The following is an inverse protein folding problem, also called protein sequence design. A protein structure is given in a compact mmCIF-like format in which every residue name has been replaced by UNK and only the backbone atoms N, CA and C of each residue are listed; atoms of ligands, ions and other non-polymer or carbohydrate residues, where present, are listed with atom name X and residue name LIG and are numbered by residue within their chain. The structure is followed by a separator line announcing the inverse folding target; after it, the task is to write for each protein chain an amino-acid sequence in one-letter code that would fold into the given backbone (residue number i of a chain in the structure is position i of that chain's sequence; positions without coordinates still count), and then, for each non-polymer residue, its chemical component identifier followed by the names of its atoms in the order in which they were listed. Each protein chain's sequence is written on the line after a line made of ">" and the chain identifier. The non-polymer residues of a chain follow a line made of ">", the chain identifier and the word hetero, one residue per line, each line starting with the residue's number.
data_IF_318230632453
#
_entry.id   IF_318230632453
#
_cell.length_a   1.000
_cell.length_b   1.000
_cell.length_c   1.000
_cell.angle_alpha   90.00
_cell.angle_beta   90.00
_cell.angle_gamma   90.00
#
_symmetry.space_group_name_H-M   'P 1'
#
loop_
_entity.id
_entity.type
_entity.pdbx_description
1 polymer ?
#
# COMPACT_ATOMS: atom_id res chain seq x y z
N UNK A 1 23.26 48.14 -30.53
CA UNK A 1 23.24 46.38 -31.07
C UNK A 1 23.85 45.66 -29.94
N UNK A 2 23.25 44.53 -29.73
CA UNK A 2 23.03 43.95 -28.37
C UNK A 2 24.01 42.55 -28.79
N UNK A 3 24.79 42.11 -27.60
CA UNK A 3 25.46 41.03 -27.40
C UNK A 3 24.03 39.95 -27.40
N UNK A 4 24.94 38.69 -28.28
CA UNK A 4 23.88 37.26 -28.35
C UNK A 4 24.03 36.83 -26.87
N UNK A 5 22.47 36.08 -26.69
CA UNK A 5 22.33 34.71 -25.85
C UNK A 5 22.51 33.52 -25.91
N UNK A 6 23.18 33.22 -25.56
CA UNK A 6 23.54 31.38 -25.19
C UNK A 6 22.89 31.45 -24.21
N UNK A 7 21.87 30.40 -24.17
CA UNK A 7 20.58 29.97 -23.24
C UNK A 7 21.20 28.98 -21.85
N UNK A 8 21.03 29.58 -20.46
CA UNK A 8 21.28 28.13 -19.49
C UNK A 8 20.25 26.83 -20.65
N UNK A 9 20.67 25.75 -20.21
CA UNK A 9 20.19 24.77 -20.24
C UNK A 9 19.20 24.35 -18.82
N UNK A 10 18.05 24.25 -18.90
CA UNK A 10 17.49 24.08 -17.70
C UNK A 10 17.50 22.80 -17.57
N UNK A 11 18.06 22.01 -16.70
CA UNK A 11 18.65 20.64 -16.00
C UNK A 11 17.41 20.33 -15.02
N UNK A 12 16.37 19.64 -15.56
CA UNK A 12 15.45 19.10 -14.70
C UNK A 12 15.77 18.20 -13.80
N UNK A 13 15.88 18.60 -12.91
CA UNK A 13 16.07 18.73 -11.11
C UNK A 13 14.84 17.28 -10.91
N UNK A 14 15.02 16.46 -10.35
CA UNK A 14 14.26 15.00 -10.26
C UNK A 14 13.84 16.05 -8.92
N UNK A 15 12.21 15.28 -9.55
CA UNK A 15 11.01 15.16 -7.66
C UNK A 15 11.91 14.27 -6.91
N UNK A 16 12.73 14.08 -5.81
CA UNK A 16 12.99 13.47 -4.89
C UNK A 16 11.70 14.02 -4.11
N UNK A 17 11.49 12.84 -3.38
CA UNK A 17 9.91 12.76 -2.52
C UNK A 17 10.51 13.82 -1.27
N UNK A 18 9.64 14.70 -1.16
CA UNK A 18 10.04 15.58 0.18
C UNK A 18 10.04 14.92 1.24
N UNK A 19 10.84 15.24 2.15
CA UNK A 19 10.71 15.15 3.66
C UNK A 19 9.58 15.24 4.39
N UNK A 20 9.19 16.49 3.97
CA UNK A 20 8.16 17.29 4.48
C UNK A 20 6.53 16.19 4.38
N UNK A 21 6.66 15.65 3.43
CA UNK A 21 5.86 14.53 2.74
C UNK A 21 5.45 13.47 3.35
N UNK A 22 6.64 12.61 3.81
CA UNK A 22 6.75 11.86 4.77
C UNK A 22 6.32 12.39 5.59
N UNK A 23 6.90 13.46 6.31
CA UNK A 23 6.22 13.79 7.70
C UNK A 23 5.17 14.06 7.99
N UNK A 24 4.41 14.61 6.57
CA UNK A 24 2.44 14.59 6.62
C UNK A 24 2.47 13.09 6.51
N UNK A 25 2.47 12.23 5.80
CA UNK A 25 2.49 10.43 6.15
C UNK A 25 2.70 10.19 7.66
N UNK A 26 3.44 10.89 8.53
CA UNK A 26 4.18 9.89 9.75
C UNK A 26 2.60 11.18 10.68
N UNK A 27 2.27 11.88 10.35
CA UNK A 27 1.69 12.86 10.88
C UNK A 27 0.31 12.62 10.94
N UNK A 28 -0.17 12.14 10.21
CA UNK A 28 -1.40 11.93 9.51
C UNK A 28 -2.05 10.42 10.12
N UNK A 29 -0.75 9.77 9.80
CA UNK A 29 -0.48 7.96 10.92
C UNK A 29 -0.82 8.15 12.22
N UNK A 30 -0.09 9.58 12.95
CA UNK A 30 -0.05 9.72 14.58
C UNK A 30 -1.24 10.67 15.04
N UNK A 31 -2.36 11.64 14.61
CA UNK A 31 -3.19 11.99 14.53
C UNK A 31 -4.26 11.00 14.46
N UNK A 32 -4.03 10.21 13.52
CA UNK A 32 -5.18 8.97 13.77
C UNK A 32 -5.21 7.82 15.29
N UNK A 33 -4.21 8.33 15.59
CA UNK A 33 -3.67 7.36 16.65
C UNK A 33 -4.12 7.91 17.87
N UNK A 34 -4.17 9.26 18.11
CA UNK A 34 -4.23 10.38 19.58
C UNK A 34 -6.29 9.91 19.14
N UNK A 35 -7.01 9.80 17.90
CA UNK A 35 -8.41 9.66 17.90
C UNK A 35 -9.03 9.01 18.89
N UNK A 36 -8.33 7.63 18.01
CA UNK A 36 -8.49 6.11 18.87
C UNK A 36 -8.35 6.18 20.70
N UNK A 37 -7.54 6.95 21.31
CA UNK A 37 -7.08 6.44 22.74
C UNK A 37 -8.00 7.77 23.76
N UNK A 38 -9.24 8.04 23.32
CA UNK A 38 -10.13 8.71 23.90
C UNK A 38 -11.36 7.89 23.68
N UNK A 39 -11.74 7.43 25.16
CA UNK A 39 -12.56 6.31 25.41
C UNK A 39 -14.14 7.20 25.46
N UNK A 40 -14.89 7.12 24.14
CA UNK A 40 -16.41 7.50 24.22
C UNK A 40 -17.01 6.47 25.19
N UNK A 41 -17.72 6.97 26.06
CA UNK A 41 -18.45 6.52 27.11
C UNK A 41 -20.07 6.03 26.85
N UNK A 42 -19.80 4.29 26.64
CA UNK A 42 -20.83 3.40 26.34
C UNK A 42 -21.59 3.83 27.44
N UNK A 43 -23.25 4.83 26.78
CA UNK A 43 -24.30 4.61 27.55
C UNK A 43 -24.73 3.31 28.26
N UNK A 44 -24.80 3.11 29.83
CA UNK A 44 -25.64 1.78 30.09
C UNK A 44 -27.12 2.54 29.84
N UNK A 45 -27.84 1.42 29.79
CA UNK A 45 -28.95 1.72 30.15
C UNK A 45 -29.26 0.37 31.04
N UNK A 46 -30.30 -0.20 31.78
CA UNK A 46 -30.93 -1.06 32.87
C UNK A 46 -32.25 -0.74 32.60
N UNK A 47 -33.36 -1.64 32.94
CA UNK A 47 -33.19 -2.67 33.45
C UNK A 47 -34.01 -3.99 32.01
N UNK A 48 -35.14 -4.89 32.42
CA UNK A 48 -35.18 -5.72 33.40
C UNK A 48 -35.75 -7.30 32.49
N UNK A 49 -36.36 -8.28 33.38
CA UNK A 49 -36.51 -9.49 32.65
C UNK A 49 -37.75 -9.84 31.99
N UNK A 50 -37.85 -10.96 31.06
CA UNK A 50 -38.83 -12.37 31.33
C UNK A 50 -38.36 -13.64 30.25
N UNK A 51 -39.12 -15.01 30.57
CA UNK A 51 -39.05 -15.75 30.00
C UNK A 51 -40.35 -16.09 29.47
N UNK A 52 -39.65 -16.71 28.32
CA UNK A 52 -40.11 -18.03 27.79
C UNK A 52 -40.17 -18.61 26.43
N UNK A 53 -40.41 -19.98 26.54
CA UNK A 53 -40.18 -21.01 25.38
C UNK A 53 -41.61 -21.15 24.61
N UNK A 54 -41.85 -21.42 22.83
CA UNK A 54 -41.86 -22.60 22.31
C UNK A 54 -41.14 -22.83 21.19
N UNK A 55 -41.90 -23.47 20.22
CA UNK A 55 -41.38 -24.16 18.73
C UNK A 55 -42.72 -24.53 18.31
N UNK A 56 -42.93 -24.06 17.06
CA UNK A 56 -43.20 -25.17 16.16
C UNK A 56 -43.57 -25.00 14.53
N UNK A 57 -43.80 -25.61 13.92
CA UNK A 57 -43.80 -25.60 12.29
C UNK A 57 -44.99 -25.03 11.69
N UNK A 58 -44.50 -25.15 9.87
CA UNK A 58 -45.61 -25.10 8.28
C UNK A 58 -46.16 -24.31 8.29
N UNK A 59 -45.97 -24.62 6.74
CA UNK A 59 -46.59 -23.90 5.68
C UNK A 59 -45.51 -22.72 4.56
N UNK A 60 -45.20 -23.22 3.31
CA UNK A 60 -45.86 -24.02 2.72
C UNK A 60 -46.86 -22.54 1.29
N UNK A 61 -46.89 -22.90 0.36
CA UNK A 61 -46.53 -23.01 -0.95
C UNK A 61 -45.71 -22.06 -1.88
N UNK A 62 -45.18 -22.22 -2.58
CA UNK A 62 -44.85 -22.63 -3.95
C UNK A 62 -44.69 -21.37 -5.21
N UNK A 63 -43.83 -21.52 -6.02
CA UNK A 63 -43.28 -21.62 -7.44
C UNK A 63 -42.03 -21.30 -7.74
N UNK A 64 -41.34 -21.89 -8.37
CA UNK A 64 -40.93 -22.01 -10.26
C UNK A 64 -40.93 -20.28 -10.66
N UNK A 65 -39.38 -20.29 -11.29
CA UNK A 65 -38.76 -21.28 -12.17
C UNK A 65 -37.14 -21.06 -11.79
N UNK A 66 -36.50 -21.90 -12.27
CA UNK A 66 -34.85 -22.00 -11.81
C UNK A 66 -34.28 -21.04 -13.28
N UNK A 67 -33.21 -20.13 -12.56
CA UNK A 67 -31.91 -20.05 -13.48
C UNK A 67 -30.69 -19.84 -12.86
N UNK A 68 -29.76 -21.05 -13.37
CA UNK A 68 -28.69 -21.12 -12.58
C UNK A 68 -27.76 -20.20 -12.37
N UNK A 69 -27.15 -20.04 -10.84
CA UNK A 69 -26.46 -19.34 -10.99
C UNK A 69 -24.98 -19.72 -11.53
N UNK A 70 -23.84 -19.19 -12.08
CA UNK A 70 -22.49 -19.52 -12.06
C UNK A 70 -21.82 -19.80 -10.87
N UNK A 71 -21.79 -20.60 -10.40
CA UNK A 71 -20.35 -20.68 -9.12
C UNK A 71 -19.28 -20.30 -9.49
N UNK A 72 -19.02 -19.09 -9.43
CA UNK A 72 -17.39 -18.34 -9.50
C UNK A 72 -16.52 -19.03 -8.27
N UNK A 73 -15.36 -19.55 -8.26
CA UNK A 73 -14.81 -20.32 -7.31
C UNK A 73 -14.00 -19.41 -6.56
N UNK A 74 -14.99 -19.64 -5.53
CA UNK A 74 -14.82 -19.04 -3.50
C UNK A 74 -13.12 -19.68 -3.33
N UNK A 75 -12.08 -18.34 -2.69
CA UNK A 75 -11.21 -17.90 -1.98
C UNK A 75 -10.29 -18.68 -1.58
N UNK A 76 -9.69 -19.78 -2.13
CA UNK A 76 -8.60 -21.12 -1.07
C UNK A 76 -7.17 -20.05 -1.81
N UNK A 77 -7.45 -19.69 -3.09
CA UNK A 77 -5.22 -18.76 -3.32
C UNK A 77 -4.91 -17.89 -1.71
N UNK A 78 -6.05 -17.45 -0.74
CA UNK A 78 -5.31 -17.20 0.51
C UNK A 78 -5.02 -18.17 1.69
N UNK A 79 -5.37 -19.35 1.53
CA UNK A 79 -4.83 -20.21 2.96
C UNK A 79 -3.74 -21.56 2.30
N UNK A 80 -3.61 -21.31 0.79
CA UNK A 80 -2.19 -22.05 0.53
C UNK A 80 -0.84 -21.32 1.13
N UNK A 81 -0.77 -20.29 0.32
CA UNK A 81 0.22 -19.26 1.02
C UNK A 81 0.43 -19.31 2.89
N UNK A 82 -0.81 -19.07 3.64
CA UNK A 82 -0.87 -19.09 4.59
C UNK A 82 -0.21 -20.34 5.81
N UNK A 83 -0.11 -21.67 5.32
CA UNK A 83 0.11 -22.65 5.92
C UNK A 83 1.49 -22.95 5.06
N UNK A 84 1.87 -22.24 4.22
CA UNK A 84 3.77 -22.39 3.95
C UNK A 84 4.13 -21.17 4.79
N UNK A 85 3.46 -19.99 5.41
CA UNK A 85 4.33 -18.93 6.05
C UNK A 85 4.21 -20.07 7.66
N UNK A 86 2.90 -20.58 8.32
CA UNK A 86 2.66 -21.08 9.22
C UNK A 86 3.97 -22.13 9.51
N UNK A 87 4.26 -22.99 8.30
CA UNK A 87 5.02 -23.83 8.59
C UNK A 87 6.61 -23.44 8.72
N UNK A 88 7.18 -22.19 8.30
CA UNK A 88 8.28 -21.68 7.96
C UNK A 88 8.65 -20.79 9.31
N UNK A 89 7.11 -20.54 10.23
CA UNK A 89 7.89 -19.96 11.74
C UNK A 89 7.23 -20.67 12.48
N UNK A 90 6.28 -21.59 12.68
CA UNK A 90 5.81 -21.87 13.46
C UNK A 90 6.09 -23.14 14.27
N UNK A 91 6.99 -23.33 15.31
CA UNK A 91 7.59 -24.11 15.99
C UNK A 91 6.76 -24.81 16.78
N UNK A 92 7.00 -26.33 16.55
CA UNK A 92 6.18 -27.30 17.66
C UNK A 92 6.73 -26.97 19.38
N UNK A 93 5.47 -27.41 20.19
CA UNK A 93 5.89 -27.44 21.53
C UNK A 93 7.02 -28.28 22.15
N UNK A 94 7.80 -29.20 21.25
CA UNK A 94 9.06 -29.89 21.49
C UNK A 94 10.28 -28.84 21.06
N UNK A 95 10.41 -28.26 20.14
CA UNK A 95 11.27 -27.48 19.60
C UNK A 95 11.48 -26.04 20.76
N UNK A 96 10.47 -25.75 21.94
CA UNK A 96 10.51 -25.07 22.73
C UNK A 96 11.67 -25.02 23.73
N UNK A 97 12.29 -26.22 24.03
CA UNK A 97 13.13 -26.66 24.20
C UNK A 97 14.50 -26.29 24.07
N UNK A 98 14.80 -26.82 22.56
CA UNK A 98 15.70 -26.68 21.69
C UNK A 98 16.33 -25.48 21.16
N UNK A 99 15.07 -24.93 20.93
CA UNK A 99 15.32 -23.25 20.78
C UNK A 99 16.15 -22.59 21.93
N UNK A 100 15.41 -22.94 22.96
CA UNK A 100 16.26 -22.36 24.23
C UNK A 100 17.77 -22.99 24.25
N UNK A 101 17.94 -24.27 24.46
CA UNK A 101 19.59 -24.75 24.25
C UNK A 101 20.18 -23.96 22.84
N UNK A 102 19.47 -23.67 22.06
CA UNK A 102 20.09 -23.29 20.98
C UNK A 102 20.04 -21.59 21.01
N UNK A 103 19.59 -20.79 21.50
CA UNK A 103 19.60 -19.33 21.99
C UNK A 103 20.73 -19.52 23.05
N UNK A 104 20.83 -20.42 24.21
CA UNK A 104 22.32 -20.43 25.28
C UNK A 104 23.43 -20.54 24.52
N UNK A 105 23.32 -21.62 23.56
CA UNK A 105 24.78 -22.34 22.32
C UNK A 105 25.08 -21.10 21.32
N UNK A 106 23.96 -20.61 20.75
CA UNK A 106 24.10 -19.02 20.34
C UNK A 106 24.59 -17.66 21.16
N UNK A 107 24.52 -17.13 22.72
CA UNK A 107 24.63 -16.78 23.81
C UNK A 107 26.37 -17.27 24.02
N UNK A 108 26.85 -18.25 23.86
CA UNK A 108 27.98 -18.91 24.52
C UNK A 108 28.95 -18.88 23.25
N UNK A 109 28.16 -18.81 22.30
CA UNK A 109 28.89 -18.90 21.14
C UNK A 109 29.32 -17.61 20.31
N UNK A 110 28.21 -16.64 20.67
CA UNK A 110 28.72 -15.18 20.46
C UNK A 110 29.19 -14.33 21.80
N UNK A 111 29.82 -14.87 23.08
CA UNK A 111 31.07 -14.80 23.74
C UNK A 111 32.63 -15.25 23.19
N UNK A 112 32.01 -16.43 23.28
CA UNK A 112 33.48 -17.40 22.19
C UNK A 112 33.92 -16.01 20.70
N UNK A 113 32.73 -15.94 20.29
CA UNK A 113 32.76 -14.73 19.18
C UNK A 113 33.94 -13.67 19.09
N UNK A 114 32.71 -12.97 20.70
CA UNK A 114 33.85 -12.03 20.87
C UNK A 114 34.94 -12.13 21.90
N UNK A 115 35.40 -12.79 22.00
CA UNK A 115 36.65 -13.25 22.86
C UNK A 115 37.43 -13.71 21.18
N UNK A 116 37.04 -14.40 20.34
CA UNK A 116 38.14 -14.94 19.43
C UNK A 116 37.52 -13.46 18.12
N UNK A 117 36.85 -12.90 18.26
CA UNK A 117 36.99 -11.80 17.27
C UNK A 117 38.03 -10.38 18.23
N UNK A 118 37.89 -10.50 19.72
CA UNK A 118 38.48 -9.71 19.86
C UNK A 118 40.30 -10.26 20.04
N UNK A 119 40.74 -11.31 19.66
CA UNK A 119 41.76 -11.49 19.33
C UNK A 119 42.10 -11.80 18.11
N UNK A 120 41.22 -11.90 16.88
CA UNK A 120 41.31 -11.55 15.32
C UNK A 120 41.16 -10.04 15.03
N UNK A 121 40.85 -9.26 15.84
CA UNK A 121 40.88 -7.87 15.48
C UNK A 121 42.06 -7.06 16.07
N UNK A 122 42.94 -8.25 16.47
CA UNK A 122 44.25 -7.27 17.11
C UNK A 122 45.20 -7.12 16.12
N UNK A 123 44.69 -6.73 14.88
CA UNK A 123 45.57 -6.02 13.94
C UNK A 123 44.92 -5.24 12.33
N UNK A 124 43.89 -4.82 12.94
CA UNK A 124 43.22 -3.84 11.85
C UNK A 124 42.62 -2.59 13.37
N UNK A 125 43.09 -2.05 13.62
CA UNK A 125 42.75 -0.47 14.42
C UNK A 125 42.58 0.72 13.15
N UNK A 126 41.72 0.86 13.03
CA UNK A 126 40.76 2.00 12.04
C UNK A 126 39.54 1.15 11.14
N UNK A 127 38.91 2.54 10.65
CA UNK A 127 38.03 2.76 9.75
C UNK A 127 37.10 1.48 9.13
N UNK A 128 35.88 1.41 10.19
CA UNK A 128 34.72 0.88 9.80
C UNK A 128 33.42 2.04 9.61
N UNK A 129 33.80 3.12 10.32
CA UNK A 129 33.35 4.47 10.27
C UNK A 129 32.91 5.69 9.04
N UNK A 130 34.07 5.22 7.96
CA UNK A 130 34.54 5.44 6.77
C UNK A 130 33.44 5.10 5.92
N UNK A 131 33.26 4.04 5.85
CA UNK A 131 32.25 3.41 4.74
C UNK A 131 31.10 3.87 4.44
N UNK A 132 31.04 4.99 5.21
CA UNK A 132 29.49 6.03 4.31
C UNK A 132 29.71 6.81 3.16
N UNK A 133 30.61 7.20 2.50
CA UNK A 133 30.97 7.77 1.34
C UNK A 133 31.40 7.00 0.42
N UNK A 134 31.53 5.42 0.12
CA UNK A 134 32.26 5.12 -0.84
C UNK A 134 30.84 4.67 -2.40
N UNK A 135 30.90 5.87 -3.14
CA UNK A 135 30.35 5.58 -4.14
C UNK A 135 30.76 4.60 -5.11
N UNK A 136 32.09 5.44 -5.29
CA UNK A 136 33.25 4.37 -6.26
C UNK A 136 33.56 2.82 -6.14
N UNK A 137 33.58 2.13 -7.14
CA UNK A 137 33.82 0.88 -7.37
C UNK A 137 35.36 0.22 -6.68
N UNK A 138 36.20 1.37 -7.05
CA UNK A 138 37.40 1.16 -7.00
C UNK A 138 38.13 1.40 -6.27
N UNK A 139 37.77 1.81 -4.72
CA UNK A 139 38.10 2.50 -3.53
C UNK A 139 38.33 1.09 -2.81
N UNK A 140 37.24 0.12 -3.12
CA UNK A 140 36.89 -1.39 -2.55
C UNK A 140 38.15 -2.54 -2.83
N UNK A 141 38.34 -3.46 -1.76
CA UNK A 141 39.39 -4.56 -1.80
C UNK A 141 38.93 -5.28 -2.92
N UNK A 142 39.27 -5.81 -3.76
CA UNK A 142 39.64 -6.22 -5.29
C UNK A 142 38.70 -8.31 -4.92
N UNK A 143 38.90 -8.59 -3.89
CA UNK A 143 38.12 -9.62 -3.19
C UNK A 143 36.57 -9.25 -3.02
N UNK A 144 36.34 -8.27 -2.47
CA UNK A 144 35.07 -7.96 -2.15
C UNK A 144 34.24 -7.77 -3.47
N UNK A 145 35.26 -6.75 -4.25
CA UNK A 145 34.77 -6.15 -5.81
C UNK A 145 34.54 -7.49 -6.57
N UNK A 146 35.23 -8.71 -6.77
CA UNK A 146 35.37 -10.24 -7.54
C UNK A 146 33.67 -10.53 -6.92
N UNK A 147 33.58 -10.64 -5.88
CA UNK A 147 32.51 -11.20 -5.26
C UNK A 147 31.19 -10.44 -5.45
N UNK A 148 31.11 -9.04 -5.49
CA UNK A 148 30.15 -8.21 -5.71
C UNK A 148 30.01 -8.49 -7.35
N UNK A 149 30.95 -8.52 -8.25
CA UNK A 149 30.75 -8.77 -9.48
C UNK A 149 29.79 -10.20 -10.02
N UNK A 150 30.60 -11.21 -9.17
CA UNK A 150 29.67 -12.45 -8.94
C UNK A 150 28.37 -12.47 -8.85
N UNK A 151 27.87 -11.84 -7.86
CA UNK A 151 26.73 -12.06 -7.19
C UNK A 151 26.06 -10.61 -8.36
N UNK A 152 25.79 -9.70 -9.10
CA UNK A 152 25.57 -8.94 -9.73
C UNK A 152 25.19 -10.25 -11.08
N UNK A 153 26.34 -10.83 -11.48
CA UNK A 153 26.09 -12.17 -12.84
C UNK A 153 24.97 -12.91 -12.35
N UNK A 154 25.26 -13.59 -10.84
CA UNK A 154 24.06 -14.80 -10.47
C UNK A 154 22.05 -13.76 -10.42
N UNK A 155 22.56 -12.22 -10.13
CA UNK A 155 20.84 -11.71 -9.75
C UNK A 155 20.83 -11.14 -11.19
N UNK A 156 21.13 -11.01 -12.06
CA UNK A 156 20.97 -10.91 -13.66
C UNK A 156 20.14 -12.44 -14.59
N UNK A 157 20.64 -13.22 -14.07
CA UNK A 157 20.62 -14.77 -14.59
C UNK A 157 19.54 -15.55 -13.53
N UNK A 158 19.49 -15.05 -12.41
CA UNK A 158 18.52 -15.67 -11.59
C UNK A 158 16.74 -16.03 -11.93
N UNK A 159 16.28 -17.40 -11.65
CA UNK A 159 15.22 -17.67 -11.67
C UNK A 159 14.70 -18.26 -10.68
N UNK A 160 15.12 -19.47 -9.94
CA UNK A 160 14.62 -19.73 -9.05
C UNK A 160 15.93 -20.71 -8.33
N UNK A 161 15.50 -21.03 -6.62
CA UNK A 161 16.96 -21.79 -5.97
C UNK A 161 16.49 -20.77 -4.70
N UNK A 162 17.54 -21.35 -4.10
CA UNK A 162 18.13 -19.96 -2.46
C UNK A 162 18.88 -18.69 -3.13
N UNK A 163 18.56 -17.66 -2.83
CA UNK A 163 19.18 -16.42 -2.96
C UNK A 163 20.38 -16.76 -1.94
N UNK A 164 21.80 -16.15 -2.51
CA UNK A 164 23.09 -15.94 -1.80
C UNK A 164 22.72 -15.60 -0.71
N UNK A 165 23.85 -15.89 0.77
CA UNK A 165 23.78 -15.65 2.19
C UNK A 165 24.45 -14.22 1.88
N UNK A 166 25.03 -13.57 1.44
CA UNK A 166 25.54 -11.85 1.21
C UNK A 166 24.16 -11.60 0.96
N UNK A 167 23.52 -11.61 -0.02
CA UNK A 167 22.24 -11.34 -0.49
C UNK A 167 21.15 -11.12 0.15
N UNK A 168 20.94 -12.18 1.11
CA UNK A 168 19.83 -12.20 2.23
C UNK A 168 20.22 -11.32 3.57
N UNK A 169 21.22 -11.10 3.37
CA UNK A 169 21.97 -10.60 4.89
C UNK A 169 22.31 -8.92 4.64
N UNK A 170 21.95 -8.37 3.58
CA UNK A 170 22.35 -7.40 2.96
C UNK A 170 21.79 -6.28 4.21
N UNK A 171 20.40 -6.14 3.97
CA UNK A 171 19.55 -5.27 4.87
C UNK A 171 20.20 -4.85 6.36
N UNK A 172 21.10 -5.82 6.50
CA UNK A 172 21.21 -6.00 7.68
C UNK A 172 23.01 -5.27 8.05
N UNK A 173 23.39 -4.73 7.52
CA UNK A 173 25.16 -4.47 7.13
C UNK A 173 25.20 -2.77 7.23
N UNK A 174 25.72 -2.41 7.98
CA UNK A 174 25.72 -0.79 8.36
C UNK A 174 25.64 0.34 7.29
N UNK A 175 26.63 -0.35 5.86
CA UNK A 175 26.75 0.07 4.42
C UNK A 175 25.87 -0.21 3.41
N UNK A 176 24.32 -0.86 3.71
CA UNK A 176 23.42 -1.74 2.55
C UNK A 176 23.09 -0.95 1.46
N UNK A 177 23.25 0.29 1.65
CA UNK A 177 22.44 1.23 1.20
C UNK A 177 23.77 1.50 -0.58
N UNK A 178 24.86 1.58 -0.54
CA UNK A 178 26.11 1.59 -1.11
C UNK A 178 26.39 0.19 -1.68
N UNK A 179 26.00 -0.75 -0.91
CA UNK A 179 26.62 -1.90 -1.55
C UNK A 179 25.25 -2.36 -2.47
N UNK A 180 23.90 -1.87 -1.65
CA UNK A 180 22.87 -2.14 -2.91
C UNK A 180 22.83 -1.45 -4.22
N UNK A 181 23.35 -0.38 -4.26
CA UNK A 181 23.23 0.51 -5.24
C UNK A 181 24.30 -0.39 -6.10
N UNK A 182 25.72 -0.58 -5.63
CA UNK A 182 26.62 -1.30 -6.67
C UNK A 182 26.18 -2.50 -7.14
N UNK A 183 25.46 -3.09 -6.28
CA UNK A 183 24.57 -4.61 -7.08
C UNK A 183 23.90 -3.98 -8.42
N UNK A 184 23.52 -3.24 -9.14
CA UNK A 184 22.88 -2.61 -9.50
C UNK A 184 21.19 -3.21 -9.72
N UNK A 185 20.24 -2.50 -8.99
CA UNK A 185 19.05 -3.37 -8.96
C UNK A 185 18.47 -3.37 -9.86
N UNK A 186 18.17 -2.43 -10.86
CA UNK A 186 17.84 -2.21 -11.98
C UNK A 186 18.02 -3.25 -13.20
N UNK A 187 19.00 -3.30 -13.21
CA UNK A 187 19.38 -4.91 -14.00
C UNK A 187 19.23 -6.11 -13.82
N UNK A 188 18.42 -6.53 -13.09
CA UNK A 188 18.12 -7.55 -12.43
C UNK A 188 16.73 -8.45 -12.82
N UNK A 189 16.48 -9.68 -13.06
CA UNK A 189 15.58 -9.88 -13.33
C UNK A 189 14.44 -10.43 -12.70
N UNK A 190 13.24 -9.89 -13.21
CA UNK A 190 11.99 -10.14 -12.26
C UNK A 190 12.35 -11.21 -11.61
N UNK A 191 12.13 -12.51 -11.36
CA UNK A 191 12.19 -13.88 -10.82
C UNK A 191 13.25 -13.38 -9.67
N UNK A 192 13.75 -12.36 -9.23
CA UNK A 192 14.75 -12.16 -7.94
C UNK A 192 13.30 -11.25 -7.04
N UNK A 193 13.12 -10.02 -7.89
CA UNK A 193 11.87 -9.02 -6.87
C UNK A 193 11.22 -9.66 -6.18
N UNK A 194 10.18 -10.54 -6.20
CA UNK A 194 9.57 -10.95 -5.15
C UNK A 194 9.94 -11.88 -3.99
N UNK A 195 11.50 -11.86 -4.09
CA UNK A 195 12.54 -12.46 -2.76
C UNK A 195 13.20 -11.55 -1.94
N UNK A 196 13.77 -10.83 -2.90
CA UNK A 196 14.59 -9.90 -2.50
C UNK A 196 13.56 -8.57 -1.65
N UNK A 197 11.99 -8.25 -2.38
CA UNK A 197 11.12 -7.86 -1.57
C UNK A 197 10.88 -8.08 -0.24
N UNK A 198 10.56 -10.10 0.04
CA UNK A 198 10.70 -10.34 1.35
C UNK A 198 11.49 -10.75 2.33
N UNK A 199 13.00 -10.20 1.57
CA UNK A 199 14.27 -10.10 2.76
C UNK A 199 14.12 -8.47 3.10
N UNK A 200 13.47 -7.55 2.44
CA UNK A 200 13.60 -6.27 3.07
C UNK A 200 12.51 -5.73 3.82
N UNK A 201 11.61 -6.60 3.14
CA UNK A 201 9.99 -6.04 4.10
C UNK A 201 10.38 -7.07 5.66
N UNK A 202 11.19 -7.86 5.74
CA UNK A 202 11.52 -8.91 7.26
C UNK A 202 12.37 -7.83 7.87
N UNK A 203 13.71 -7.05 7.35
CA UNK A 203 14.42 -5.84 8.40
C UNK A 203 13.55 -4.96 8.38
N UNK A 204 12.43 -4.53 7.50
CA UNK A 204 11.33 -3.31 7.69
C UNK A 204 12.49 -2.03 7.77
N UNK A 205 11.38 -0.97 8.37
CA UNK A 205 11.90 0.63 8.12
C UNK A 205 12.69 1.13 7.12
N UNK A 206 14.16 2.18 7.09
CA UNK A 206 14.51 2.64 5.82
C UNK A 206 14.71 1.63 5.28
N UNK A 207 16.07 0.71 5.33
CA UNK A 207 16.09 -0.37 3.96
C UNK A 207 15.05 -0.84 3.16
N UNK A 208 13.88 -1.21 3.99
CA UNK A 208 12.71 -1.35 2.47
C UNK A 208 11.69 -0.28 2.34
N UNK A 209 11.56 0.59 3.16
CA UNK A 209 11.54 2.30 2.26
C UNK A 209 12.31 2.43 1.05
N UNK A 210 13.61 2.29 1.32
CA UNK A 210 14.18 2.95 0.46
C UNK A 210 14.21 1.41 -0.94
N UNK A 211 14.43 0.28 -0.79
CA UNK A 211 14.26 -0.48 -1.69
C UNK A 211 13.05 -0.68 -2.39
N UNK A 212 11.82 0.09 -1.60
CA UNK A 212 10.50 -0.16 -2.56
C UNK A 212 10.75 1.37 -3.25
N UNK A 213 11.00 2.28 -3.03
CA UNK A 213 11.01 3.83 -3.47
C UNK A 213 12.21 3.76 -4.68
N UNK A 214 13.48 3.31 -4.82
CA UNK A 214 14.72 3.55 -5.60
C UNK A 214 14.42 2.18 -6.65
N UNK A 215 14.22 0.74 -5.81
CA UNK A 215 14.51 -0.20 -6.69
C UNK A 215 13.12 -0.82 -7.29
N UNK A 216 11.97 -1.45 -6.65
CA UNK A 216 10.69 -2.07 -6.90
C UNK A 216 9.55 -1.12 -8.01
N UNK A 217 9.14 0.65 -7.30
CA UNK A 217 8.68 1.15 -8.39
C UNK A 217 8.89 1.54 -9.43
N UNK A 218 10.51 1.81 -9.41
CA UNK A 218 11.03 1.97 -10.95
C UNK A 218 11.14 1.07 -12.12
N UNK A 219 11.18 -0.25 -11.41
CA UNK A 219 11.75 -1.47 -12.36
C UNK A 219 10.04 -1.86 -12.61
N UNK A 220 8.77 -1.82 -11.79
CA UNK A 220 7.17 -2.26 -11.89
C UNK A 220 7.04 -1.08 -12.91
N UNK A 221 7.20 0.21 -13.07
CA UNK A 221 6.81 1.19 -14.18
C UNK A 221 7.62 1.26 -15.55
N UNK A 222 9.03 0.64 -15.04
CA UNK A 222 9.57 0.60 -16.20
C UNK A 222 8.83 -1.07 -17.31
N UNK A 223 8.54 -1.89 -17.07
CA UNK A 223 8.34 -3.31 -17.17
C UNK A 223 6.77 -2.94 -17.48
N UNK A 224 5.99 -1.97 -17.22
CA UNK A 224 4.37 -1.58 -17.76
C UNK A 224 4.86 -0.75 -18.71
N UNK A 225 5.92 0.07 -18.93
CA UNK A 225 5.76 0.90 -20.35
C UNK A 225 6.65 0.46 -21.31
N UNK A 226 7.24 -1.17 -20.91
CA UNK A 226 7.94 -1.82 -22.05
C UNK A 226 6.88 -2.75 -22.13
N UNK A 227 5.99 -3.52 -21.93
CA UNK A 227 5.39 -4.61 -22.16
C UNK A 227 4.02 -4.08 -22.01
N UNK A 228 3.48 -3.02 -21.29
CA UNK A 228 2.20 -2.41 -21.43
C UNK A 228 1.05 -3.01 -20.83
N UNK A 229 1.78 -4.16 -19.80
CA UNK A 229 1.13 -5.01 -19.07
C UNK A 229 2.43 -4.90 -17.52
N UNK A 230 1.56 -5.70 -15.85
CA UNK A 230 2.67 -6.07 -15.33
C UNK A 230 3.22 -7.23 -15.55
N UNK A 231 4.43 -8.06 -15.26
CA UNK A 231 5.00 -9.06 -15.34
C UNK A 231 4.10 -10.01 -14.04
N UNK A 232 4.37 -10.90 -14.15
CA UNK A 232 3.83 -11.57 -12.75
C UNK A 232 4.06 -11.60 -11.44
N UNK A 233 5.59 -11.68 -11.44
CA UNK A 233 6.70 -11.56 -10.31
C UNK A 233 6.91 -10.30 -9.98
N UNK A 234 6.50 -9.20 -10.49
CA UNK A 234 6.59 -8.17 -10.26
C UNK A 234 5.44 -7.84 -9.42
N UNK A 235 4.01 -8.11 -9.82
CA UNK A 235 2.89 -7.69 -8.91
C UNK A 235 2.89 -8.83 -7.80
N UNK A 236 3.23 -10.01 -7.87
CA UNK A 236 3.67 -11.13 -6.39
C UNK A 236 4.49 -10.11 -5.89
N UNK A 237 6.09 -9.30 -6.26
CA UNK A 237 6.58 -8.38 -5.25
C UNK A 237 5.69 -7.38 -4.49
N UNK A 238 4.62 -6.77 -5.92
CA UNK A 238 3.85 -5.49 -4.90
C UNK A 238 2.91 -5.99 -3.96
N UNK A 239 2.48 -7.12 -3.85
CA UNK A 239 2.20 -8.11 -2.82
C UNK A 239 2.77 -8.29 -1.74
N UNK A 240 3.89 -8.35 -2.11
CA UNK A 240 5.02 -9.02 -1.00
C UNK A 240 5.22 -7.81 -0.21
N UNK A 241 5.43 -6.64 -0.90
CA UNK A 241 5.11 -5.19 0.06
C UNK A 241 4.49 -4.36 0.97
N UNK A 242 3.61 -5.17 0.61
CA UNK A 242 2.00 -4.92 1.67
C UNK A 242 1.88 -5.53 2.86
N UNK A 243 2.68 -6.35 2.65
CA UNK A 243 2.98 -7.07 4.24
C UNK A 243 3.73 -5.98 5.11
N UNK A 244 4.07 -4.83 5.01
CA UNK A 244 4.81 -3.72 5.46
C UNK A 244 4.18 -2.14 4.98
N UNK A 245 3.20 -1.94 5.69
CA UNK A 245 2.07 -1.14 5.19
C UNK A 245 2.48 0.31 5.34
N UNK A 246 3.05 0.45 6.10
CA UNK A 246 3.88 1.85 6.22
C UNK A 246 4.68 2.57 5.28
N UNK A 247 5.47 1.22 4.52
CA UNK A 247 6.64 1.55 4.15
C UNK A 247 6.16 1.23 2.40
N UNK A 248 4.99 0.76 2.40
CA UNK A 248 4.62 0.68 1.29
C UNK A 248 3.40 1.47 0.78
N UNK A 249 3.12 2.33 1.74
CA UNK A 249 2.14 3.58 1.67
C UNK A 249 3.18 4.67 0.79
N UNK A 250 4.14 4.98 1.86
CA UNK A 250 5.56 5.91 1.79
C UNK A 250 6.15 5.38 0.52
N UNK A 251 6.79 4.19 0.45
CA UNK A 251 8.10 4.24 -0.77
C UNK A 251 7.24 3.98 -2.26
N UNK A 252 5.62 3.11 -2.03
CA UNK A 252 5.01 2.61 -3.64
C UNK A 252 4.12 3.52 -3.38
N UNK A 253 3.12 3.24 -2.85
CA UNK A 253 1.58 4.24 -3.32
C UNK A 253 1.61 5.75 -3.25
N UNK A 254 2.02 6.53 -2.48
CA UNK A 254 2.57 8.09 -2.30
C UNK A 254 3.39 8.38 -3.93
N UNK A 255 4.69 7.83 -4.03
CA UNK A 255 4.75 8.44 -5.38
C UNK A 255 4.47 7.81 -7.14
N UNK A 256 3.76 6.89 -6.92
CA UNK A 256 3.18 6.27 -7.94
C UNK A 256 1.47 7.12 -8.17
N UNK A 257 1.08 7.97 -7.51
CA UNK A 257 -0.42 8.44 -6.65
C UNK A 257 0.16 9.76 -7.64
N UNK A 258 0.87 10.28 -7.03
CA UNK A 258 1.35 12.00 -7.23
C UNK A 258 2.03 11.91 -8.70
N UNK A 259 2.55 10.40 -9.16
CA UNK A 259 3.05 10.60 -10.75
C UNK A 259 1.98 10.79 -11.70
N UNK A 260 2.28 10.75 -12.61
CA UNK A 260 1.07 10.98 -13.98
C UNK A 260 1.11 9.46 -14.42
N UNK A 261 0.01 8.76 -14.41
CA UNK A 261 -0.63 7.47 -14.17
C UNK A 261 -1.22 7.12 -15.45
N UNK A 262 -0.56 6.27 -15.90
CA UNK A 262 -1.58 5.63 -17.14
C UNK A 262 -2.69 4.86 -16.58
N UNK A 263 -3.12 4.33 -17.85
CA UNK A 263 -4.36 3.61 -17.23
C UNK A 263 -4.56 2.35 -17.01
N UNK A 264 -3.23 1.98 -17.72
CA UNK A 264 -2.59 0.63 -16.64
C UNK A 264 -2.31 0.49 -15.83
N UNK A 265 -1.59 0.97 -15.34
CA UNK A 265 -1.79 1.74 -13.79
C UNK A 265 -2.55 1.58 -12.99
N UNK A 266 -3.47 2.68 -13.17
CA UNK A 266 -4.69 2.36 -12.93
C UNK A 266 -5.26 1.21 -12.51
N UNK A 267 -5.25 0.46 -13.48
CA UNK A 267 -6.20 -0.65 -13.36
C UNK A 267 -5.17 -1.87 -12.70
N UNK A 268 -3.83 -1.99 -12.61
CA UNK A 268 -3.07 -2.65 -11.88
C UNK A 268 -3.12 -2.32 -10.38
N UNK A 269 -2.90 -0.98 -10.01
CA UNK A 269 -2.85 -0.80 -8.68
C UNK A 269 -4.43 -0.84 -7.65
N UNK A 270 -5.23 -0.10 -8.38
CA UNK A 270 -6.96 -0.68 -8.61
C UNK A 270 -6.96 -2.22 -8.21
N UNK A 271 -6.29 -3.43 -8.78
CA UNK A 271 -6.18 -4.93 -8.89
C UNK A 271 -5.50 -5.31 -7.11
N UNK A 272 -4.52 -4.50 -7.21
CA UNK A 272 -3.57 -4.77 -6.47
C UNK A 272 -4.19 -4.64 -4.91
N UNK A 273 -5.12 -3.95 -5.09
CA UNK A 273 -5.80 -3.17 -3.96
C UNK A 273 -7.07 -3.95 -3.37
N UNK A 274 -7.72 -4.26 -4.65
CA UNK A 274 -8.62 -5.35 -4.39
C UNK A 274 -8.43 -6.48 -3.94
N UNK A 275 -6.93 -7.10 -4.09
CA UNK A 275 -6.14 -8.47 -3.88
C UNK A 275 -6.30 -8.32 -2.66
N UNK A 276 -5.29 -7.42 -2.16
CA UNK A 276 -4.38 -7.57 -0.94
C UNK A 276 -5.23 -6.63 0.26
N UNK A 277 -5.06 -7.10 1.37
CA UNK A 277 -6.01 -6.47 2.60
C UNK A 277 -4.87 -5.24 3.05
N UNK A 278 -4.96 -3.98 2.92
CA UNK A 278 -4.39 -3.07 3.84
C UNK A 278 -5.29 -3.02 5.58
N UNK A 279 -4.48 -2.47 6.65
CA UNK A 279 -5.13 -2.35 7.47
C UNK A 279 -5.98 -0.98 7.55
N UNK A 280 -7.48 -0.55 7.48
CA UNK A 280 -8.63 0.57 7.58
C UNK A 280 -7.71 1.55 7.93
N UNK A 281 -7.11 2.35 8.63
CA UNK A 281 -5.96 3.36 8.93
C UNK A 281 -4.95 3.57 7.76
N UNK A 282 -4.58 2.98 6.39
CA UNK A 282 -3.53 3.10 6.29
C UNK A 282 -4.17 3.37 4.97
N UNK A 283 -5.45 2.88 4.82
CA UNK A 283 -6.41 2.56 3.57
C UNK A 283 -7.04 4.15 3.81
N UNK A 284 -7.29 4.79 5.11
CA UNK A 284 -7.78 6.19 4.94
C UNK A 284 -6.98 6.88 4.58
N UNK A 285 -5.56 6.95 4.80
CA UNK A 285 -4.30 7.72 4.81
C UNK A 285 -3.89 7.76 2.89
N UNK A 286 -4.37 6.69 2.54
CA UNK A 286 -4.00 6.02 1.44
C UNK A 286 -4.71 6.97 -0.08
N UNK A 287 -6.23 6.66 0.82
CA UNK A 287 -7.50 7.50 -0.06
C UNK A 287 -7.69 8.91 0.66
N UNK A 288 -7.29 9.45 1.63
CA UNK A 288 -7.16 10.86 1.64
C UNK A 288 -6.06 11.61 0.40
N UNK A 289 -4.53 10.64 0.67
CA UNK A 289 -3.94 10.97 -0.72
C UNK A 289 -4.00 10.91 -2.16
N UNK A 290 -4.71 10.13 -2.01
CA UNK A 290 -5.49 10.19 -3.13
C UNK A 290 -6.48 10.95 -3.80
N UNK A 291 -7.28 11.70 -2.85
CA UNK A 291 -7.83 12.89 -2.85
C UNK A 291 -7.20 14.29 -3.00
N UNK A 292 -5.88 14.55 -2.39
CA UNK A 292 -5.16 15.79 -2.37
C UNK A 292 -4.84 16.13 -3.43
N UNK A 293 -4.87 14.75 -4.54
CA UNK A 293 -4.70 15.16 -5.84
C UNK A 293 -5.18 15.26 -7.20
N UNK A 294 -4.59 15.94 -8.17
CA UNK A 294 -5.68 16.14 -9.23
C UNK A 294 -6.62 14.96 -9.94
N UNK A 295 -7.70 15.42 -10.19
CA UNK A 295 -8.26 14.75 -10.50
C UNK A 295 -8.56 13.48 -12.31
N UNK A 296 -7.72 11.95 -12.32
CA UNK A 296 -7.68 11.75 -13.33
C UNK A 296 -8.52 10.36 -13.14
N UNK A 297 -8.47 10.01 -14.52
CA UNK A 297 -9.44 8.15 -14.74
C UNK A 297 -8.32 6.98 -13.58
N UNK A 298 -7.09 7.23 -13.87
CA UNK A 298 -6.37 6.12 -13.05
C UNK A 298 -6.85 6.44 -11.66
N UNK A 299 -6.66 7.49 -11.31
CA UNK A 299 -6.68 8.24 -9.44
C UNK A 299 -8.29 7.50 -9.25
N UNK A 300 -9.04 7.94 -10.10
CA UNK A 300 -10.38 7.50 -9.71
C UNK A 300 -10.61 5.94 -9.69
N UNK A 301 -9.78 5.13 -10.20
CA UNK A 301 -10.12 3.22 -10.57
C UNK A 301 -9.28 3.24 -8.77
N UNK A 302 -8.30 3.79 -8.66
CA UNK A 302 -8.00 3.53 -6.64
C UNK A 302 -8.29 3.70 -6.27
N UNK A 303 -9.30 4.88 -6.06
CA UNK A 303 -10.74 5.74 -5.35
C UNK A 303 -11.85 4.17 -5.09
N UNK A 304 -12.26 4.36 -6.32
CA UNK A 304 -13.21 3.61 -6.47
C UNK A 304 -12.83 1.77 -5.77
N UNK A 305 -11.14 1.36 -5.88
CA UNK A 305 -10.72 0.02 -4.95
C UNK A 305 -10.27 0.38 -3.55
N UNK A 306 -10.68 1.42 -3.11
CA UNK A 306 -10.54 1.92 -2.04
C UNK A 306 -11.47 1.93 -1.06
N UNK A 307 -12.73 2.32 -2.07
CA UNK A 307 -14.16 2.28 -1.16
C UNK A 307 -14.47 0.72 -1.09
N UNK A 308 -14.36 0.29 -2.27
CA UNK A 308 -15.24 -1.28 -2.49
C UNK A 308 -14.24 -2.07 -1.88
N UNK A 309 -13.64 -1.90 -0.77
CA UNK A 309 -13.26 -2.67 0.41
C UNK A 309 -14.25 -2.40 1.91
N UNK A 310 -14.84 -1.37 1.43
CA UNK A 310 -16.12 -0.27 3.29
C UNK A 310 -15.18 -1.04 4.43
N UNK A 311 -14.13 -0.27 4.63
CA UNK A 311 -13.13 -0.28 5.94
C UNK A 311 -13.88 0.63 6.41
N UNK A 312 -13.69 0.41 8.10
CA UNK A 312 -14.27 1.41 8.67
C UNK A 312 -13.26 2.64 9.00
N UNK A 313 -13.74 3.77 8.81
CA UNK A 313 -12.98 4.92 8.38
C UNK A 313 -12.68 5.91 9.34
N UNK A 314 -11.90 6.78 9.76
CA UNK A 314 -11.86 7.88 10.85
C UNK A 314 -12.74 8.93 9.80
N UNK A 315 -13.17 9.80 11.11
CA UNK A 315 -14.41 10.72 10.49
C UNK A 315 -13.69 11.57 9.24
N UNK A 316 -12.69 12.03 9.76
CA UNK A 316 -12.19 13.37 8.81
C UNK A 316 -11.27 12.81 7.50
N UNK A 317 -11.34 11.39 7.51
CA UNK A 317 -11.10 11.13 6.08
C UNK A 317 -12.78 10.66 4.90
N UNK A 318 -13.10 10.81 6.00
CA UNK A 318 -14.71 10.79 5.65
C UNK A 318 -15.10 12.57 4.85
N UNK A 319 -14.57 13.29 5.62
CA UNK A 319 -14.95 14.48 5.31
C UNK A 319 -14.20 15.02 3.85
N UNK A 320 -12.86 14.49 3.98
CA UNK A 320 -12.46 14.94 3.05
C UNK A 320 -12.85 14.11 1.47
N UNK A 321 -13.25 12.83 1.55
CA UNK A 321 -14.28 12.21 0.70
C UNK A 321 -15.31 13.10 -0.17
N UNK A 322 -16.08 13.52 1.45
CA UNK A 322 -17.07 14.60 0.67
C UNK A 322 -16.53 16.10 0.26
N UNK A 323 -15.59 16.41 0.79
CA UNK A 323 -15.21 17.83 0.32
C UNK A 323 -14.54 17.80 -1.26
N UNK A 324 -14.09 16.42 -1.46
CA UNK A 324 -13.48 15.80 -2.99
C UNK A 324 -14.63 16.35 -3.64
N UNK A 325 -15.65 15.48 -3.77
CA UNK A 325 -16.90 15.42 -4.52
C UNK A 325 -17.31 16.69 -4.65
N UNK A 326 -17.48 17.37 -3.56
CA UNK A 326 -17.93 18.79 -3.81
C UNK A 326 -17.56 19.93 -4.62
N UNK A 327 -16.12 19.36 -4.82
CA UNK A 327 -14.98 20.24 -5.31
C UNK A 327 -15.38 20.30 -6.83
N UNK A 328 -15.86 19.51 -7.48
CA UNK A 328 -16.79 19.25 -8.77
C UNK A 328 -18.26 19.67 -8.80
N UNK A 329 -18.82 20.80 -8.30
CA UNK A 329 -19.74 21.91 -7.98
C UNK A 329 -19.24 23.03 -8.85
N UNK A 330 -17.47 23.35 -9.05
CA UNK A 330 -17.44 24.26 -9.89
C UNK A 330 -17.06 23.83 -11.29
N UNK A 331 -16.39 24.74 -11.91
CA UNK A 331 -16.16 23.91 -13.55
C UNK A 331 -15.09 22.87 -13.40
N UNK A 332 -15.62 21.90 -14.17
CA UNK A 332 -14.62 20.63 -14.02
C UNK A 332 -15.08 19.85 -15.47
N UNK A 333 -15.30 21.04 -16.47
CA UNK A 333 -15.53 20.74 -17.93
C UNK A 333 -14.27 20.23 -18.77
N UNK A 334 -13.13 20.22 -18.17
CA UNK A 334 -11.76 19.68 -18.43
C UNK A 334 -11.71 18.17 -18.18
N UNK A 335 -12.49 17.51 -17.09
CA UNK A 335 -12.58 16.52 -16.54
C UNK A 335 -13.70 15.41 -17.68
N UNK A 336 -14.40 16.15 -18.37
CA UNK A 336 -15.10 15.45 -19.49
C UNK A 336 -14.77 14.68 -20.17
N UNK A 337 -15.29 13.32 -20.41
CA UNK A 337 -15.93 12.43 -21.57
C UNK A 337 -16.00 13.13 -22.93
N UNK A 338 -15.90 12.41 -23.65
CA UNK A 338 -16.35 12.72 -25.17
C UNK A 338 -18.29 12.78 -25.30
N UNK A 339 -18.74 12.45 -24.19
CA UNK A 339 -20.05 12.79 -24.32
C UNK A 339 -20.64 13.72 -23.55
N UNK A 340 -19.54 14.82 -23.26
CA UNK A 340 -19.89 15.58 -22.26
C UNK A 340 -20.20 15.29 -20.51
N UNK A 341 -19.52 14.62 -20.34
CA UNK A 341 -20.03 13.91 -19.03
C UNK A 341 -18.99 13.46 -18.03
N UNK A 342 -18.68 13.42 -16.78
CA UNK A 342 -17.90 13.11 -15.80
C UNK A 342 -17.70 11.77 -16.24
N UNK A 343 -16.18 10.99 -15.87
CA UNK A 343 -16.18 9.78 -16.37
C UNK A 343 -17.13 8.87 -15.24
N UNK A 344 -17.00 7.28 -15.60
CA UNK A 344 -18.36 6.25 -14.99
C UNK A 344 -17.32 6.02 -13.54
N UNK A 345 -16.34 5.97 -13.75
CA UNK A 345 -15.46 5.62 -11.97
C UNK A 345 -15.82 6.57 -11.30
N UNK A 346 -15.74 8.12 -11.42
CA UNK A 346 -16.37 9.10 -10.49
C UNK A 346 -17.84 8.60 -9.83
N UNK A 347 -18.39 8.46 -10.70
CA UNK A 347 -20.10 8.14 -10.15
C UNK A 347 -19.94 6.74 -9.88
N UNK A 348 -19.43 5.33 -9.99
CA UNK A 348 -19.33 4.64 -9.34
C UNK A 348 -18.16 4.46 -7.81
N UNK A 349 -17.18 5.77 -7.65
CA UNK A 349 -16.43 6.06 -6.57
C UNK A 349 -17.75 6.90 -5.69
N UNK A 350 -18.77 7.66 -6.08
CA UNK A 350 -19.60 8.38 -5.31
C UNK A 350 -20.85 7.58 -5.24
N UNK A 351 -20.88 6.36 -5.65
CA UNK A 351 -21.99 5.32 -5.03
C UNK A 351 -21.98 4.30 -4.14
N UNK A 352 -20.44 3.87 -4.34
CA UNK A 352 -19.83 3.29 -3.36
C UNK A 352 -19.68 3.95 -1.80
N UNK A 353 -19.40 5.09 -2.07
CA UNK A 353 -19.02 5.37 -0.64
C UNK A 353 -20.32 6.28 0.31
N UNK A 354 -21.76 6.04 -1.12
CA UNK A 354 -22.86 6.63 -0.10
C UNK A 354 -23.58 5.03 0.15
N UNK A 355 -23.35 3.85 -0.22
CA UNK A 355 -23.57 2.56 0.09
C UNK A 355 -23.33 2.60 1.24
N UNK A 356 -22.41 2.94 1.49
CA UNK A 356 -21.13 2.85 2.72
C UNK A 356 -21.35 3.82 4.06
N UNK A 357 -21.22 4.23 3.50
CA UNK A 357 -20.88 6.06 4.37
C UNK A 357 -22.06 7.35 4.48
N UNK A 358 -23.16 6.38 4.33
CA UNK A 358 -24.23 7.82 4.16
C UNK A 358 -24.56 8.36 5.37
N UNK A 359 -24.51 7.26 6.56
CA UNK A 359 -24.99 7.90 7.56
C UNK A 359 -24.17 8.93 8.29
N UNK A 360 -22.66 9.32 8.11
CA UNK A 360 -21.75 10.20 8.16
C UNK A 360 -21.67 11.35 7.58
N UNK A 361 -23.54 11.87 6.73
CA UNK A 361 -23.44 13.08 5.61
C UNK A 361 -23.97 13.33 6.10
N UNK A 362 -24.10 14.92 6.48
CA UNK A 362 -24.95 15.90 7.22
C UNK A 362 -25.74 16.69 6.61
N UNK A 363 -27.10 17.00 6.94
CA UNK A 363 -28.16 17.64 6.23
C UNK A 363 -27.77 18.48 5.45
N UNK A 364 -26.85 19.57 5.47
CA UNK A 364 -26.47 20.18 4.34
C UNK A 364 -25.61 19.97 3.44
N UNK A 365 -24.83 19.03 3.97
CA UNK A 365 -24.09 18.19 2.70
C UNK A 365 -24.35 17.34 1.81
N UNK A 366 -25.60 16.42 2.26
CA UNK A 366 -26.96 15.99 1.57
C UNK A 366 -26.98 17.08 0.31
N UNK A 367 -27.69 18.18 1.01
CA UNK A 367 -28.30 19.14 0.11
C UNK A 367 -27.61 19.62 -1.37
N UNK A 368 -26.17 19.74 -0.77
CA UNK A 368 -25.20 20.41 -1.88
C UNK A 368 -24.73 19.32 -2.89
N UNK A 369 -24.99 17.42 -2.25
CA UNK A 369 -24.74 16.67 -3.11
C UNK A 369 -25.57 16.25 -4.02
N UNK A 370 -26.92 16.58 -3.25
CA UNK A 370 -28.35 16.98 -4.66
C UNK A 370 -27.75 17.71 -4.99
N UNK A 371 -27.34 19.14 -5.35
CA UNK A 371 -27.31 19.91 -6.45
C UNK A 371 -26.10 19.32 -7.55
N UNK A 372 -25.10 18.74 -6.99
CA UNK A 372 -24.30 18.27 -7.64
C UNK A 372 -25.10 17.10 -9.06
N UNK A 373 -25.49 16.18 -8.04
CA UNK A 373 -26.35 15.26 -8.96
C UNK A 373 -27.43 15.75 -9.69
N UNK A 374 -27.57 16.87 -10.36
CA UNK A 374 -27.95 17.45 -11.00
C UNK A 374 -27.24 18.18 -12.06
N UNK A 375 -26.10 18.17 -11.87
CA UNK A 375 -25.52 19.02 -13.06
C UNK A 375 -24.66 17.99 -13.87
N UNK A 376 -24.30 17.04 -12.63
CA UNK A 376 -24.05 15.65 -13.37
C UNK A 376 -24.68 14.61 -13.47
N UNK A 377 -25.11 14.44 -14.58
CA UNK A 377 -26.00 12.74 -14.70
C UNK A 377 -25.54 11.80 -15.53
N UNK A 378 -25.68 10.45 -15.05
CA UNK A 378 -25.29 9.30 -15.32
C UNK A 378 -26.84 7.86 -16.07
N UNK A 379 -27.46 7.98 -17.05
CA UNK A 379 -28.45 7.03 -16.52
C UNK A 379 -28.54 5.77 -15.73
N UNK A 380 -27.50 5.03 -15.92
CA UNK A 380 -27.83 4.18 -14.67
C UNK A 380 -27.87 4.36 -13.36
N UNK A 381 -26.66 5.27 -12.91
CA UNK A 381 -26.03 4.95 -11.75
C UNK A 381 -26.48 6.15 -10.84
N UNK A 382 -27.23 8.03 -11.49
CA UNK A 382 -27.48 9.11 -10.92
C UNK A 382 -29.01 8.31 -10.58
N UNK A 383 -29.93 7.60 -10.94
CA UNK A 383 -30.94 7.12 -10.20
C UNK A 383 -30.63 6.53 -8.81
N UNK A 384 -29.75 5.87 -8.59
CA UNK A 384 -29.47 5.08 -7.35
C UNK A 384 -28.60 5.75 -6.54
N UNK A 385 -28.00 6.83 -7.15
CA UNK A 385 -27.12 7.56 -6.03
C UNK A 385 -28.48 8.79 -5.27
N UNK A 386 -29.52 8.91 -5.89
CA UNK A 386 -30.72 9.73 -5.64
C UNK A 386 -31.46 8.64 -4.65
N UNK A 387 -31.50 7.66 -4.80
CA UNK A 387 -32.31 7.00 -3.85
C UNK A 387 -31.59 7.08 -2.13
N UNK A 388 -30.42 6.93 -2.69
CA UNK A 388 -29.15 6.16 -1.80
C UNK A 388 -29.26 7.85 -0.92
N UNK A 389 -28.87 9.07 -1.64
CA UNK A 389 -28.98 10.22 -0.75
C UNK A 389 -30.61 10.82 -0.58
N UNK A 390 -31.74 10.03 -0.89
CA UNK A 390 -33.39 10.33 -0.41
C UNK A 390 -33.80 10.33 1.70
N UNK A 391 -32.70 9.08 1.25
CA UNK A 391 -33.20 7.60 2.88
C UNK A 391 -32.00 8.66 3.63
N UNK A 392 -31.14 9.56 3.46
CA UNK A 392 -30.15 10.08 4.42
C UNK A 392 -31.32 11.07 5.21
N UNK A 393 -31.57 10.76 6.36
CA UNK A 393 -32.64 12.16 7.71
C UNK A 393 -32.17 13.17 6.91
N UNK A 394 -33.07 13.92 6.78
CA UNK A 394 -33.04 15.75 6.95
C UNK A 394 -33.45 16.29 8.35
N UNK A 395 -32.86 15.45 9.01
CA UNK A 395 -34.02 16.00 10.67
C UNK A 395 -32.84 17.08 11.00
N UNK A 396 -32.98 18.43 11.06
CA UNK A 396 -32.16 18.83 12.07
C UNK A 396 -32.63 19.22 12.85
N UNK A 397 -32.63 18.05 13.99
CA UNK A 397 -32.79 18.01 15.64
C UNK A 397 -32.49 19.25 16.04
N UNK A 398 -32.82 20.40 16.08
CA UNK A 398 -32.51 21.45 16.82
C UNK A 398 -33.00 21.53 18.39
N UNK A 399 -31.78 21.05 19.25
CA UNK A 399 -31.45 20.84 20.63
C UNK A 399 -31.81 22.43 20.88
N UNK A 400 -32.99 22.48 21.56
CA UNK A 400 -33.73 23.46 22.29
C UNK A 400 -32.96 23.99 23.68
#
# INVERSE_FOLDING_TARGET
>A
MPKVKRGRVADAGANVIGGRDVQKLQRLLRQNVDEELTPSKRFKTQDEDSSDSESLESGKELTADHEAPLELPHSDIADEYKADWENFFGHSEVDKEYITQLQKNLTEAKLKITDEVSQFSGSVPGDLEDFKGVDDLEELPEELLSHLRLLMDVLKHYRSGPLPKTVKMLPHLPAWEGLLGLLKPLEWTVHAYPRIVKIFASKGHEPALHFYENYLLPKVKQDIEENRRLCVQLFEALIASMFRPEEFVSGVFLPWIQSEMSKTEGVILAHLIKKATLKARFAAVALALSLEEEFSIPRSMVIEALLSKHYHMPEAALERVLQYFLSFDKDCSVYFTHENRMPVTWFRSLLLFLESYRNYVKPEERTKLVKLCRQHEHPQITGEIRTLLSLISTNNSATT
#
